data_IF_754321194416
#
_entry.id   IF_754321194416
#
_cell.length_a   1.000
_cell.length_b   1.000
_cell.length_c   1.000
_cell.angle_alpha   90.00
_cell.angle_beta   90.00
_cell.angle_gamma   90.00
#
_symmetry.space_group_name_H-M   'P 1'
#
loop_
_entity.id
_entity.type
_entity.pdbx_description
1 polymer ?
#
# COMPACT_ATOMS: atom_id res chain seq x y z
N UNK A 1 2.11 -12.24 -0.64
CA UNK A 1 1.52 -11.02 -0.54
C UNK A 1 0.33 -10.96 -1.20
N UNK A 2 -0.67 -10.80 -0.37
CA UNK A 2 -2.25 -10.48 -1.00
C UNK A 2 -2.44 -8.90 -1.11
N UNK A 3 -2.59 -8.31 -1.99
CA UNK A 3 -2.88 -7.01 -2.03
C UNK A 3 -4.36 -6.27 -1.43
N UNK A 4 -5.23 -7.99 -1.57
CA UNK A 4 -6.79 -7.93 -1.53
C UNK A 4 -7.83 -8.31 -2.47
N UNK A 5 -8.80 -7.18 -3.11
CA UNK A 5 -9.99 -8.08 -4.02
C UNK A 5 -9.62 -8.02 -5.44
N UNK A 6 -9.26 -8.87 -6.31
CA UNK A 6 -9.27 -8.72 -7.68
C UNK A 6 -11.18 -8.34 -7.79
N UNK A 7 -10.57 -6.63 -8.22
CA UNK A 7 -12.14 -5.85 -8.55
C UNK A 7 -12.25 -5.87 -10.39
N UNK A 8 -13.54 -5.81 -10.91
CA UNK A 8 -13.80 -5.61 -11.97
C UNK A 8 -13.64 -3.98 -12.40
N UNK A 9 -12.58 -3.34 -13.02
CA UNK A 9 -12.27 -1.92 -12.84
C UNK A 9 -13.01 -1.13 -13.65
N UNK A 10 -14.31 -1.55 -14.97
CA UNK A 10 -15.17 -1.01 -15.34
C UNK A 10 -16.00 -0.78 -14.13
N UNK A 11 -16.74 -1.67 -13.25
CA UNK A 11 -17.76 -1.83 -12.26
C UNK A 11 -17.62 -1.07 -10.77
N UNK A 12 -15.78 -0.87 -10.71
CA UNK A 12 -15.25 -0.41 -9.34
C UNK A 12 -15.55 0.74 -9.58
N UNK A 13 -15.45 1.47 -10.74
CA UNK A 13 -15.45 3.14 -10.96
C UNK A 13 -17.11 3.35 -11.70
N UNK A 14 -17.91 2.26 -12.04
CA UNK A 14 -19.03 2.69 -12.75
C UNK A 14 -19.88 4.02 -12.72
N UNK A 15 -19.54 5.10 -13.84
CA UNK A 15 -20.11 6.04 -14.11
C UNK A 15 -21.03 6.69 -15.23
N UNK A 16 -21.33 5.28 -15.70
CA UNK A 16 -21.96 4.65 -16.55
C UNK A 16 -23.79 5.33 -16.70
N UNK A 17 -23.99 5.82 -17.26
CA UNK A 17 -26.00 6.21 -17.60
C UNK A 17 -26.43 4.58 -17.45
N UNK A 18 -26.05 3.45 -17.43
CA UNK A 18 -26.70 2.28 -17.13
C UNK A 18 -26.55 1.85 -15.94
N UNK A 19 -25.73 2.83 -14.84
CA UNK A 19 -25.80 2.61 -13.36
C UNK A 19 -26.88 3.85 -12.45
N UNK A 20 -28.05 3.35 -12.64
CA UNK A 20 -28.91 5.11 -12.00
C UNK A 20 -29.01 4.78 -10.88
N UNK A 21 -27.82 4.65 -10.16
CA UNK A 21 -27.29 4.79 -8.58
C UNK A 21 -26.35 5.46 -8.59
N UNK A 22 -25.72 5.48 -9.68
CA UNK A 22 -24.39 5.98 -9.58
C UNK A 22 -23.04 5.79 -9.00
N UNK A 23 -23.15 4.20 -8.73
CA UNK A 23 -22.78 3.81 -6.98
C UNK A 23 -21.54 3.00 -8.06
N UNK A 24 -20.34 3.65 -7.49
CA UNK A 24 -18.99 2.43 -7.72
C UNK A 24 -18.93 1.41 -6.85
N UNK A 25 -18.33 0.13 -7.34
CA UNK A 25 -18.30 -1.12 -6.28
C UNK A 25 -17.91 -0.46 -4.84
N UNK A 26 -16.36 0.37 -5.26
CA UNK A 26 -15.62 0.62 -4.39
C UNK A 26 -16.54 1.15 -2.85
N UNK A 27 -17.54 1.99 -3.56
CA UNK A 27 -18.48 2.05 -2.12
C UNK A 27 -19.06 1.30 -0.93
N UNK A 28 -19.23 0.14 -1.92
CA UNK A 28 -20.44 -1.09 -0.95
C UNK A 28 -19.30 -2.66 -1.23
N UNK A 29 -18.22 -2.84 -1.64
CA UNK A 29 -17.92 -3.97 -1.27
C UNK A 29 -16.81 -3.87 -0.40
N UNK A 30 -16.19 -4.88 0.56
CA UNK A 30 -15.67 -5.34 1.99
C UNK A 30 -14.33 -4.82 1.07
N UNK A 31 -13.48 -4.64 2.15
CA UNK A 31 -12.03 -4.25 2.47
C UNK A 31 -11.54 -5.50 2.67
N UNK A 32 -10.77 -6.66 1.56
CA UNK A 32 -9.56 -7.37 1.26
C UNK A 32 -8.83 -8.01 1.68
N UNK A 33 -7.78 -8.77 1.34
CA UNK A 33 -6.11 -8.43 2.10
C UNK A 33 -5.57 -8.89 3.10
N UNK A 34 -4.42 -8.74 2.86
CA UNK A 34 -3.72 -8.98 4.57
C UNK A 34 -3.28 -7.64 4.54
N UNK A 35 -3.97 -7.07 6.08
CA UNK A 35 -4.42 -5.74 6.77
C UNK A 35 -2.64 -4.69 6.42
N UNK A 36 -1.75 -6.08 7.06
CA UNK A 36 -0.75 -4.73 6.90
C UNK A 36 0.30 -4.54 5.77
N UNK A 37 -0.94 -4.54 4.78
CA UNK A 37 -0.52 -3.70 3.46
C UNK A 37 -1.43 -3.32 3.20
N UNK A 38 -2.13 -2.75 4.25
CA UNK A 38 -3.42 -2.09 3.35
C UNK A 38 -2.74 -0.37 3.68
N UNK A 39 -3.17 0.34 2.96
CA UNK A 39 -3.09 1.81 2.80
C UNK A 39 -4.03 2.77 3.94
N UNK A 40 -3.58 3.86 3.88
CA UNK A 40 -4.73 4.42 5.15
C UNK A 40 -5.88 4.85 4.56
N UNK A 41 -6.12 4.84 3.26
CA UNK A 41 -7.70 4.91 2.72
C UNK A 41 -8.60 3.51 3.25
N UNK A 42 -7.71 2.31 2.62
CA UNK A 42 -8.45 0.80 3.14
C UNK A 42 -8.77 0.69 4.55
N UNK A 43 -7.82 1.54 5.51
CA UNK A 43 -8.27 1.53 7.14
C UNK A 43 -9.35 2.34 6.71
N UNK A 44 -9.49 3.39 6.62
CA UNK A 44 -10.98 4.54 6.56
C UNK A 44 -11.73 3.92 6.12
N UNK A 45 -11.99 3.38 4.62
CA UNK A 45 -13.02 3.07 4.28
C UNK A 45 -13.63 1.68 5.35
N UNK A 46 -12.70 1.12 6.08
CA UNK A 46 -13.22 -0.45 7.05
C UNK A 46 -13.27 -0.25 8.07
N UNK A 47 -13.03 1.36 8.44
CA UNK A 47 -13.98 1.51 10.60
C UNK A 47 -14.75 2.56 9.80
N UNK A 48 -14.79 3.06 9.08
CA UNK A 48 -16.09 4.56 8.80
C UNK A 48 -16.68 4.34 7.31
N UNK A 49 -16.77 3.79 6.42
CA UNK A 49 -17.72 3.58 5.00
C UNK A 49 -16.98 4.72 4.17
N UNK A 50 -17.92 4.33 3.66
CA UNK A 50 -17.15 5.44 1.83
C UNK A 50 -17.86 6.56 1.73
N UNK A 51 -18.63 7.10 2.76
CA UNK A 51 -19.66 8.81 2.76
C UNK A 51 -17.91 9.39 3.72
N UNK A 52 -17.81 8.88 4.86
CA UNK A 52 -16.48 9.54 5.25
C UNK A 52 -15.25 9.80 4.29
N UNK A 53 -14.85 8.39 3.64
CA UNK A 53 -13.73 8.68 2.84
C UNK A 53 -13.99 9.41 2.07
N UNK A 54 -15.41 9.53 1.25
CA UNK A 54 -15.33 10.70 0.03
C UNK A 54 -15.18 12.23 0.50
N UNK A 55 -15.76 12.38 2.08
CA UNK A 55 -15.24 13.47 2.41
C UNK A 55 -13.72 14.05 2.11
N UNK A 56 -12.85 13.14 2.69
CA UNK A 56 -11.41 13.13 2.23
C UNK A 56 -10.87 12.68 0.96
N UNK A 57 -10.98 13.94 0.11
CA UNK A 57 -10.49 13.80 -1.52
C UNK A 57 -9.63 12.99 -1.85
N UNK A 58 -8.42 13.08 -0.59
CA UNK A 58 -6.96 12.81 -1.27
C UNK A 58 -7.30 11.03 -0.99
N UNK A 59 -7.49 10.52 0.05
CA UNK A 59 -7.42 9.02 0.40
C UNK A 59 -9.04 8.60 -0.37
N UNK A 60 -9.85 9.70 -1.00
CA UNK A 60 -10.49 8.72 -1.96
C UNK A 60 -10.09 8.06 -2.95
N UNK A 61 -9.33 9.02 -3.35
CA UNK A 61 -8.67 8.85 -4.29
C UNK A 61 -7.67 7.88 -4.43
N UNK A 62 -6.79 7.45 -3.57
CA UNK A 62 -6.03 6.66 -3.37
C UNK A 62 -6.50 5.33 -3.29
N UNK A 63 -8.00 5.48 -2.21
CA UNK A 63 -8.72 3.95 -2.41
C UNK A 63 -9.25 3.38 -4.21
N UNK A 64 -9.57 4.11 -4.92
CA UNK A 64 -10.29 4.30 -6.16
C UNK A 64 -9.53 3.98 -6.72
N UNK A 65 -7.95 4.45 -7.15
CA UNK A 65 -6.86 4.13 -7.92
C UNK A 65 -5.60 3.70 -7.63
N UNK A 66 -5.36 3.38 -6.01
CA UNK A 66 -4.42 3.46 -6.18
C UNK A 66 -4.13 1.85 -4.38
N UNK A 67 -5.17 1.57 -4.28
CA UNK A 67 -4.63 0.58 -3.13
C UNK A 67 -3.76 -0.69 -3.10
N UNK A 68 -3.79 -1.27 -3.91
CA UNK A 68 -2.06 -1.57 -4.30
C UNK A 68 -0.40 -1.16 -4.48
N UNK A 69 -0.37 0.00 -4.29
CA UNK A 69 0.62 0.59 -4.73
C UNK A 69 1.39 0.99 -2.78
N UNK A 70 0.83 1.04 -1.77
CA UNK A 70 1.44 0.83 -0.11
C UNK A 70 1.86 -0.39 -0.40
N UNK A 71 1.19 -1.64 -0.25
CA UNK A 71 1.70 -3.08 -0.37
C UNK A 71 2.95 -3.39 -1.44
N UNK A 72 2.77 -3.07 -2.80
CA UNK A 72 3.81 -2.94 -3.36
C UNK A 72 5.43 -2.34 -2.83
N UNK A 73 5.26 -1.15 -2.60
CA UNK A 73 6.16 -0.37 -1.96
C UNK A 73 6.83 -1.22 -0.74
N UNK A 74 6.17 -1.79 0.24
CA UNK A 74 6.10 -2.37 1.11
C UNK A 74 6.92 -3.84 0.96
N UNK A 75 6.63 -5.00 -0.25
CA UNK A 75 6.71 -5.98 -0.85
C UNK A 75 7.74 -5.37 -1.72
N UNK A 76 8.49 -4.52 -2.36
CA UNK A 76 9.73 -4.15 -2.97
C UNK A 76 11.11 -3.94 -1.79
N UNK A 77 10.29 -3.25 -0.65
CA UNK A 77 11.36 -2.75 0.47
C UNK A 77 12.04 -4.40 1.18
N UNK A 78 10.60 -5.59 0.99
CA UNK A 78 11.36 -6.63 1.66
C UNK A 78 11.91 -7.52 0.87
N UNK A 79 11.72 -7.43 -0.16
CA UNK A 79 12.48 -8.36 -1.82
C UNK A 79 14.26 -7.38 -1.47
N UNK A 80 14.24 -6.22 -1.34
CA UNK A 80 14.98 -5.75 -0.92
C UNK A 80 16.24 -5.62 0.05
N UNK A 81 15.20 -6.15 1.44
CA UNK A 81 16.31 -6.21 2.51
C UNK A 81 16.77 -7.86 2.11
N UNK A 82 15.45 -8.60 1.77
CA UNK A 82 16.08 -10.19 1.93
C UNK A 82 17.22 -10.39 0.54
N UNK A 83 17.15 -9.87 -0.55
CA UNK A 83 18.16 -9.71 -1.07
C UNK A 83 19.64 -9.15 -1.17
N UNK A 84 19.92 -7.73 -0.21
CA UNK A 84 20.83 -7.33 0.42
C UNK A 84 21.93 -8.36 0.63
N UNK A 85 23.51 -8.66 0.50
CA UNK A 85 24.28 -9.28 1.01
C UNK A 85 24.45 -8.89 2.57
N UNK A 86 25.12 -9.63 3.21
CA UNK A 86 25.37 -9.28 4.37
C UNK A 86 26.43 -7.99 4.69
N UNK A 87 26.18 -6.81 5.36
CA UNK A 87 27.43 -5.77 5.23
C UNK A 87 28.69 -6.37 6.14
N UNK A 88 29.39 -6.25 5.42
CA UNK A 88 30.73 -5.93 5.90
C UNK A 88 31.23 -5.36 6.78
N UNK A 89 31.77 -5.75 8.42
CA UNK A 89 31.93 -4.74 9.66
C UNK A 89 32.82 -3.68 9.20
N UNK A 90 33.53 -3.80 7.82
CA UNK A 90 34.85 -2.98 7.61
C UNK A 90 34.95 -1.17 7.64
N UNK A 91 35.50 -0.22 8.62
CA UNK A 91 35.63 1.11 8.25
C UNK A 91 35.15 1.63 7.16
N UNK A 92 36.03 0.72 6.32
CA UNK A 92 35.95 1.11 4.50
C UNK A 92 35.06 0.70 4.09
N UNK A 93 34.10 0.01 4.40
CA UNK A 93 32.40 0.35 3.66
C UNK A 93 31.89 1.11 3.99
N UNK A 94 31.88 1.67 5.21
CA UNK A 94 31.19 2.87 5.71
C UNK A 94 31.22 4.09 5.18
N UNK A 95 32.44 3.99 4.10
CA UNK A 95 32.81 5.15 3.29
C UNK A 95 32.04 5.18 2.04
N UNK A 96 31.75 3.94 1.62
CA UNK A 96 30.43 4.58 0.50
C UNK A 96 29.19 4.97 0.97
N UNK A 97 28.44 5.73 0.35
CA UNK A 97 27.18 6.94 0.90
C UNK A 97 26.00 6.03 0.97
N UNK A 98 26.11 4.88 -0.60
CA UNK A 98 24.98 4.24 -0.80
C UNK A 98 24.85 2.88 0.30
N UNK A 99 25.79 2.08 0.43
CA UNK A 99 26.14 1.50 1.38
C UNK A 99 25.73 1.63 2.91
N UNK A 100 25.86 2.75 3.43
CA UNK A 100 25.35 3.40 4.95
C UNK A 100 23.61 3.28 4.49
N UNK A 101 23.66 4.06 3.43
CA UNK A 101 21.90 4.23 3.49
C UNK A 101 21.18 2.66 3.49
N UNK A 102 21.48 2.12 2.44
CA UNK A 102 20.89 0.92 2.26
C UNK A 102 21.14 -0.24 3.81
N UNK A 103 22.09 -0.02 4.76
CA UNK A 103 22.62 0.12 6.23
C UNK A 103 21.12 0.19 7.24
N UNK A 104 21.54 2.03 6.77
CA UNK A 104 20.03 2.53 7.76
C UNK A 104 18.54 2.07 7.20
N UNK A 105 18.47 1.81 5.78
CA UNK A 105 17.51 1.34 5.81
C UNK A 105 16.99 -0.55 6.38
N UNK A 106 17.87 -1.41 6.27
CA UNK A 106 17.58 -2.59 6.68
C UNK A 106 17.66 -2.25 8.35
N UNK A 107 18.06 -1.51 8.95
CA UNK A 107 17.78 -1.36 10.35
C UNK A 107 16.57 -0.65 11.05
N UNK A 108 15.76 0.07 10.15
CA UNK A 108 14.78 0.50 9.65
C UNK A 108 13.38 -0.60 9.65
N UNK A 109 14.34 -1.20 8.61
CA UNK A 109 13.02 -2.34 7.64
C UNK A 109 12.67 -3.47 8.91
N UNK A 110 13.86 -3.79 10.19
CA UNK A 110 13.77 -4.48 10.94
C UNK A 110 13.07 -3.93 11.84
N UNK A 111 13.31 -2.59 12.34
CA UNK A 111 12.16 -2.06 13.14
C UNK A 111 10.36 -1.81 12.91
N UNK A 112 10.45 -2.16 11.80
CA UNK A 112 9.05 -1.78 11.09
C UNK A 112 8.09 -2.59 11.61
N UNK A 113 8.80 -3.86 11.69
CA UNK A 113 7.96 -5.24 12.17
C UNK A 113 7.56 -5.64 13.26
N UNK A 114 8.88 -4.71 13.95
CA UNK A 114 8.37 -5.32 15.87
C UNK A 114 7.32 -4.26 16.09
#
# INVERSE_FOLDING_TARGET
VDFGLAVDGTRWMDRSVSNPHGQGEWEFLDVGGDCRYWPTSAWLQFEVGCYELAEERALCREYQTHLDLQGLGITALQVLAEMLPPFPSSAAVQEIPVLSEFQRLLVAWEEYWE
#
